data_IF_029226634209
#
_entry.id   IF_029226634209
#
_cell.length_a   1.000
_cell.length_b   1.000
_cell.length_c   1.000
_cell.angle_alpha   90.00
_cell.angle_beta   90.00
_cell.angle_gamma   90.00
#
_symmetry.space_group_name_H-M   'P 1'
#
loop_
_entity.id
_entity.type
_entity.pdbx_description
1 polymer ?
#
# COMPACT_ATOMS: atom_id res chain seq x y z
N UNK A 1 12.54 13.70 -4.43
CA UNK A 1 11.07 13.04 -3.77
C UNK A 1 10.72 11.84 -4.45
N UNK A 2 10.11 10.69 -3.65
CA UNK A 2 9.97 9.63 -4.23
C UNK A 2 9.21 8.93 -3.12
N UNK A 3 8.11 7.48 -4.20
CA UNK A 3 7.32 7.13 -3.11
C UNK A 3 7.68 5.99 -2.45
N UNK A 4 6.96 6.39 -0.96
CA UNK A 4 7.41 4.84 -0.24
C UNK A 4 6.69 4.47 0.11
N UNK A 5 5.27 4.58 -0.18
CA UNK A 5 4.09 3.68 -0.07
C UNK A 5 3.21 3.55 -0.82
N UNK A 6 2.06 3.07 -1.25
CA UNK A 6 1.50 2.97 -2.63
C UNK A 6 0.27 1.85 -1.47
N UNK A 7 -1.03 2.50 -1.70
CA UNK A 7 -2.20 1.60 -1.57
C UNK A 7 -2.74 1.71 -2.74
N UNK A 8 -3.48 0.66 -3.83
CA UNK A 8 -3.97 0.61 -4.71
C UNK A 8 -5.32 -0.56 -4.61
N UNK A 9 -6.48 -0.30 -5.17
CA UNK A 9 -7.76 -0.88 -5.25
C UNK A 9 -8.14 -0.49 -6.71
N UNK A 10 -8.73 -1.74 -6.69
CA UNK A 10 -9.59 -2.01 -8.61
C UNK A 10 -10.36 -2.79 -8.66
N UNK A 11 -11.63 -2.82 -8.91
CA UNK A 11 -12.94 -3.81 -8.92
C UNK A 11 -12.97 -4.22 -10.62
N UNK A 12 -12.43 -5.62 -10.76
CA UNK A 12 -12.53 -6.05 -12.22
C UNK A 12 -13.51 -6.36 -12.58
N UNK A 13 -15.17 -6.37 -11.77
CA UNK A 13 -16.62 -7.13 -12.57
C UNK A 13 -16.51 -8.05 -12.40
N UNK A 14 -15.43 -9.28 -12.05
CA UNK A 14 -15.75 -10.44 -12.70
C UNK A 14 -15.02 -11.23 -10.66
N UNK A 15 -15.21 -12.79 -10.40
CA UNK A 15 -14.37 -13.05 -9.41
C UNK A 15 -12.91 -13.23 -9.66
N UNK A 16 -12.22 -13.11 -8.79
CA UNK A 16 -10.69 -13.40 -9.16
C UNK A 16 -10.65 -14.80 -8.60
N UNK A 17 -9.27 -14.81 -8.53
CA UNK A 17 -8.96 -16.37 -8.17
C UNK A 17 -8.04 -16.44 -6.43
N UNK A 18 -8.81 -17.00 -5.68
CA UNK A 18 -8.24 -17.31 -4.33
C UNK A 18 -6.53 -17.97 -5.01
N UNK A 19 -5.49 -17.38 -3.76
CA UNK A 19 -3.99 -17.42 -4.06
C UNK A 19 -3.48 -17.55 -2.38
N UNK A 20 -4.62 -17.80 -1.80
CA UNK A 20 -3.91 -18.40 -0.38
C UNK A 20 -4.56 -19.58 -0.15
N UNK A 21 -3.43 -20.17 0.68
CA UNK A 21 -3.95 -21.70 0.97
C UNK A 21 -5.06 -21.50 2.12
N UNK A 22 -5.43 -21.15 2.31
CA UNK A 22 -6.85 -21.07 3.82
C UNK A 22 -7.55 -20.44 2.97
N UNK A 23 -9.10 -20.43 2.82
CA UNK A 23 -10.25 -19.57 2.18
C UNK A 23 -11.53 -20.12 3.58
N UNK A 24 -12.10 -18.68 3.50
CA UNK A 24 -13.22 -18.96 4.75
C UNK A 24 -14.89 -18.56 3.99
N UNK A 25 -15.77 -19.52 4.47
CA UNK A 25 -17.09 -19.59 3.79
C UNK A 25 -18.01 -19.14 5.15
N UNK A 26 -18.52 -18.33 5.19
CA UNK A 26 -19.61 -17.98 6.28
C UNK A 26 -20.77 -18.52 5.54
N UNK A 27 -21.55 -19.71 6.70
CA UNK A 27 -22.99 -20.43 6.42
C UNK A 27 -23.96 -19.65 6.89
N UNK A 28 -24.87 -19.06 6.35
CA UNK A 28 -26.06 -18.46 7.10
C UNK A 28 -27.11 -19.94 8.23
N UNK A 29 -26.85 -20.07 9.39
CA UNK A 29 -27.14 -21.09 10.43
C UNK A 29 -28.86 -20.80 9.69
N UNK A 30 -29.63 -19.85 9.49
CA UNK A 30 -31.19 -20.02 9.47
C UNK A 30 -31.31 -20.63 8.73
N UNK A 31 -30.94 -20.48 7.08
CA UNK A 31 -31.33 -20.61 6.16
C UNK A 31 -30.55 -21.20 4.83
N UNK A 32 -29.45 -21.57 5.70
CA UNK A 32 -28.35 -22.70 4.98
C UNK A 32 -27.62 -22.18 3.96
N UNK A 33 -27.76 -20.85 3.84
CA UNK A 33 -27.14 -19.95 2.23
C UNK A 33 -25.56 -19.73 2.93
N UNK A 34 -24.74 -20.26 1.87
CA UNK A 34 -23.51 -19.99 1.72
C UNK A 34 -23.07 -18.60 0.99
N UNK A 35 -22.48 -17.79 1.79
CA UNK A 35 -21.56 -16.76 1.38
C UNK A 35 -20.89 -17.11 0.34
N UNK A 36 -20.46 -15.80 -0.66
CA UNK A 36 -18.94 -16.18 -1.13
C UNK A 36 -18.07 -16.04 -0.70
N UNK A 37 -16.82 -17.08 -1.27
CA UNK A 37 -15.61 -17.51 -0.61
C UNK A 37 -14.52 -16.12 -0.01
N UNK A 38 -13.89 -16.13 0.86
CA UNK A 38 -13.31 -14.99 1.37
C UNK A 38 -11.72 -15.63 1.61
N UNK A 39 -10.71 -15.20 1.35
CA UNK A 39 -9.16 -14.93 1.96
C UNK A 39 -8.88 -14.21 2.53
N UNK A 40 -7.79 -14.74 3.76
CA UNK A 40 -7.02 -13.50 4.33
C UNK A 40 -6.11 -12.75 3.49
N UNK A 41 -5.61 -11.70 3.88
CA UNK A 41 -4.91 -11.02 3.49
C UNK A 41 -3.30 -11.87 2.55
N UNK A 42 -3.17 -11.66 1.75
CA UNK A 42 -2.01 -12.38 1.02
C UNK A 42 -0.85 -11.54 1.34
N UNK A 43 0.20 -11.73 2.12
CA UNK A 43 1.53 -11.61 2.35
C UNK A 43 2.03 -11.96 1.04
N UNK A 44 3.01 -11.06 -0.10
CA UNK A 44 3.72 -11.38 -0.95
C UNK A 44 5.30 -11.38 -0.43
N UNK A 45 6.13 -12.18 0.22
CA UNK A 45 7.57 -11.80 0.28
C UNK A 45 8.30 -11.41 -1.06
N UNK A 46 9.01 -10.48 -0.95
CA UNK A 46 10.04 -9.94 -2.16
C UNK A 46 11.82 -10.69 -1.29
N UNK A 47 12.20 -9.84 -2.16
CA UNK A 47 14.17 -10.28 -1.71
C UNK A 47 14.09 -9.25 -0.42
N UNK A 48 14.95 -9.41 0.69
CA UNK A 48 15.28 -8.61 1.36
C UNK A 48 14.74 -7.98 2.45
N UNK A 49 13.11 -9.01 2.86
CA UNK A 49 12.38 -8.93 3.79
C UNK A 49 11.39 -7.73 3.30
N UNK A 50 11.31 -7.74 2.04
CA UNK A 50 10.23 -6.83 1.82
C UNK A 50 8.77 -7.49 1.57
N UNK A 51 7.82 -6.93 2.12
CA UNK A 51 6.79 -7.54 1.81
C UNK A 51 5.40 -6.51 1.53
N UNK A 52 4.43 -7.24 0.53
CA UNK A 52 3.60 -6.31 -0.28
C UNK A 52 2.65 -7.35 0.53
N UNK A 53 1.26 -6.39 0.32
CA UNK A 53 0.11 -6.93 1.00
C UNK A 53 -0.96 -6.98 -0.18
N UNK A 54 -1.91 -8.45 -0.87
CA UNK A 54 -2.72 -8.38 -1.72
C UNK A 54 -4.11 -9.19 -1.09
N UNK A 55 -4.99 -8.18 -1.26
CA UNK A 55 -6.31 -8.41 -0.65
C UNK A 55 -7.33 -8.92 -1.86
N UNK A 56 -8.01 -10.02 -2.16
CA UNK A 56 -9.30 -10.06 -2.97
C UNK A 56 -10.46 -10.16 -1.98
N UNK A 57 -11.49 -9.60 -2.50
CA UNK A 57 -12.75 -9.45 -2.55
C UNK A 57 -13.95 -9.42 -3.62
N UNK A 58 -13.80 -10.64 -3.83
CA UNK A 58 -14.73 -11.12 -4.95
C UNK A 58 -14.46 -10.63 -6.25
N UNK A 59 -14.57 -9.50 -6.44
CA UNK A 59 -13.80 -8.44 -8.03
C UNK A 59 -13.03 -7.97 -7.72
N UNK A 60 -13.15 -7.39 -6.04
CA UNK A 60 -12.15 -6.39 -6.01
C UNK A 60 -10.94 -6.37 -5.49
N UNK A 61 -9.91 -6.71 -6.01
CA UNK A 61 -8.34 -6.27 -5.93
C UNK A 61 -8.08 -5.35 -5.15
N UNK A 62 -7.08 -5.48 -4.04
CA UNK A 62 -6.14 -4.58 -2.75
C UNK A 62 -4.81 -4.81 -3.32
N UNK A 63 -4.14 -3.86 -3.67
CA UNK A 63 -2.78 -4.18 -3.10
C UNK A 63 -2.25 -3.20 -2.22
N UNK A 64 -0.94 -3.58 -1.29
CA UNK A 64 -0.34 -2.63 -0.65
C UNK A 64 0.74 -2.73 0.21
N UNK A 65 1.95 -1.66 -0.01
CA UNK A 65 3.16 -1.39 0.29
C UNK A 65 4.26 -0.71 -0.19
N UNK A 66 5.43 -0.92 -0.46
CA UNK A 66 6.19 -0.26 -0.30
C UNK A 66 7.08 -0.52 -1.95
N UNK A 67 6.80 -0.10 -3.03
CA UNK A 67 7.27 -0.62 -4.46
C UNK A 67 8.76 -0.04 -4.69
N UNK A 68 8.92 1.34 -3.79
CA UNK A 68 10.11 1.35 -3.97
C UNK A 68 11.46 0.59 -3.43
N UNK A 69 11.45 -0.28 -2.38
CA UNK A 69 11.82 -0.60 -1.69
C UNK A 69 12.22 -2.09 -2.31
N UNK A 70 11.26 -2.62 -3.06
CA UNK A 70 10.67 -4.03 -3.56
C UNK A 70 11.94 -4.74 -4.43
N UNK A 71 12.78 -5.71 -3.85
CA UNK A 71 13.49 -5.80 -4.92
C UNK A 71 15.05 -5.86 -4.50
N UNK A 72 15.02 -4.67 -3.59
CA UNK A 72 16.22 -3.49 -3.12
C UNK A 72 16.68 -3.58 -2.13
N UNK A 73 17.72 -3.45 -1.58
CA UNK A 73 18.56 -3.45 -0.15
C UNK A 73 17.64 -2.39 0.69
N UNK A 74 18.03 -1.11 0.23
CA UNK A 74 17.47 0.24 0.64
C UNK A 74 16.61 1.10 -0.30
N UNK A 75 15.73 1.58 0.15
CA UNK A 75 14.54 2.42 -0.79
C UNK A 75 15.46 4.39 -0.74
N UNK A 76 16.61 4.64 -0.16
CA UNK A 76 17.02 6.02 -0.39
C UNK A 76 16.78 6.80 -1.61
N UNK A 77 16.98 6.16 -3.17
CA UNK A 77 16.42 6.77 -3.36
C UNK A 77 15.15 5.74 -4.42
N UNK A 78 14.03 6.23 -3.78
CA UNK A 78 13.14 5.36 -4.62
C UNK A 78 12.73 5.67 -6.12
N UNK A 79 11.01 5.55 -6.07
CA UNK A 79 10.52 5.72 -7.73
C UNK A 79 9.69 6.96 -7.18
N UNK A 80 9.78 7.48 -8.63
CA UNK A 80 9.64 9.34 -8.41
C UNK A 80 8.31 9.38 -8.49
N UNK A 81 7.63 8.66 -9.90
CA UNK A 81 6.26 8.67 -9.83
C UNK A 81 5.21 7.53 -9.52
N UNK A 82 4.02 7.48 -9.76
CA UNK A 82 3.12 7.02 -9.38
C UNK A 82 2.92 5.93 -10.57
N UNK A 83 3.06 6.40 -11.95
CA UNK A 83 2.94 5.42 -12.87
C UNK A 83 4.52 4.35 -12.79
N UNK A 84 5.24 4.39 -12.23
CA UNK A 84 6.51 3.38 -11.92
C UNK A 84 6.54 2.88 -10.71
N UNK A 85 5.85 2.86 -9.94
CA UNK A 85 5.26 2.05 -8.39
C UNK A 85 3.80 0.90 -8.94
N UNK A 86 3.28 1.55 -9.87
CA UNK A 86 1.58 0.71 -10.28
C UNK A 86 2.59 0.13 -11.16
N UNK A 87 3.67 0.21 -12.23
CA UNK A 87 3.98 -1.02 -12.91
C UNK A 87 4.50 -1.85 -12.26
N UNK A 88 5.52 -1.85 -10.81
CA UNK A 88 6.16 -2.48 -10.18
C UNK A 88 4.88 -3.67 -9.31
N UNK A 89 3.76 -2.91 -9.08
CA UNK A 89 2.56 -3.42 -8.69
C UNK A 89 2.05 -4.80 -9.59
N UNK A 90 2.10 -4.21 -10.70
CA UNK A 90 1.52 -4.87 -11.78
C UNK A 90 2.50 -6.18 -12.13
N UNK A 91 3.79 -6.16 -12.28
CA UNK A 91 4.65 -7.33 -12.26
C UNK A 91 4.16 -7.84 -11.31
N UNK A 92 4.44 -7.80 -9.98
CA UNK A 92 4.23 -8.78 -9.33
C UNK A 92 2.80 -9.59 -9.03
N UNK A 93 1.55 -8.66 -9.48
CA UNK A 93 0.24 -9.32 -9.77
C UNK A 93 0.32 -10.30 -11.03
N UNK A 94 1.17 -9.83 -12.24
CA UNK A 94 1.17 -10.83 -13.13
C UNK A 94 1.72 -11.94 -12.83
N UNK A 95 3.09 -11.79 -11.89
CA UNK A 95 3.84 -13.19 -11.48
C UNK A 95 2.82 -13.91 -10.45
N UNK A 96 1.38 -13.22 -10.18
CA UNK A 96 0.93 -14.22 -9.37
C UNK A 96 0.01 -14.62 -9.69
N UNK A 97 -0.12 -14.37 -11.42
CA UNK A 97 -1.32 -14.73 -12.13
C UNK A 97 -2.99 -14.27 -11.79
N UNK A 98 -2.69 -12.68 -11.39
CA UNK A 98 -3.53 -11.71 -10.91
C UNK A 98 -3.88 -10.63 -12.46
N UNK A 99 -4.92 -10.17 -12.02
CA UNK A 99 -5.51 -8.92 -13.63
C UNK A 99 -4.61 -7.62 -13.01
N UNK A 100 -4.01 -6.94 -13.91
CA UNK A 100 -3.07 -5.90 -13.80
C UNK A 100 -3.98 -4.54 -13.48
N UNK A 101 -3.30 -3.61 -12.75
CA UNK A 101 -4.23 -2.04 -12.41
C UNK A 101 -4.02 -1.41 -13.73
N UNK A 102 -5.37 -0.67 -13.91
CA UNK A 102 -5.37 -0.22 -15.14
C UNK A 102 -5.36 1.54 -14.75
N UNK A 103 -4.97 2.21 -15.75
CA UNK A 103 -5.43 3.50 -15.33
C UNK A 103 -6.92 3.87 -15.45
N UNK A 104 -7.55 4.61 -14.59
CA UNK A 104 -8.65 4.79 -14.12
C UNK A 104 -9.33 6.02 -15.17
N UNK A 105 -10.03 6.39 -16.34
CA UNK A 105 -10.72 7.16 -17.16
C UNK A 105 -11.91 7.53 -16.87
N UNK A 106 -12.75 7.15 -15.99
CA UNK A 106 -14.27 7.69 -15.93
C UNK A 106 -14.33 7.05 -14.08
N UNK A 107 -14.79 8.27 -13.73
CA UNK A 107 -15.95 8.20 -11.99
C UNK A 107 -17.50 8.58 -12.68
N UNK A 108 -17.84 7.54 -12.08
CA UNK A 108 -19.27 7.33 -12.65
C UNK A 108 -20.09 7.41 -11.01
N UNK A 109 -20.72 7.88 -10.62
CA UNK A 109 -22.00 8.33 -9.85
C UNK A 109 -22.97 6.92 -9.35
N UNK A 110 -22.61 6.56 -8.31
CA UNK A 110 -23.95 5.33 -7.69
C UNK A 110 -24.85 5.59 -7.57
N UNK A 111 -25.98 4.96 -7.49
CA UNK A 111 -27.14 5.05 -6.89
C UNK A 111 -26.81 4.81 -4.77
N UNK A 112 -26.82 6.11 -4.60
CA UNK A 112 -26.89 6.09 -2.92
C UNK A 112 -28.53 6.49 -2.40
N UNK A 113 -28.98 6.05 -1.07
CA UNK A 113 -30.32 6.34 -0.43
C UNK A 113 -30.03 7.60 -0.04
N UNK A 114 -31.86 8.27 -0.28
CA UNK A 114 -31.64 9.73 0.34
C UNK A 114 -30.98 10.00 1.52
N UNK A 115 -30.48 11.32 1.86
CA UNK A 115 -29.37 11.87 2.24
C UNK A 115 -28.01 10.98 2.35
N UNK A 116 -27.46 10.04 2.13
CA UNK A 116 -26.25 9.25 1.93
C UNK A 116 -25.27 9.97 1.07
N UNK A 117 -24.07 10.29 1.02
CA UNK A 117 -23.29 10.46 -0.06
C UNK A 117 -22.91 9.95 -1.09
N UNK A 118 -23.48 10.29 -2.39
CA UNK A 118 -22.81 9.25 -3.89
C UNK A 118 -21.46 8.46 -3.76
N UNK A 119 -21.83 7.43 -3.80
CA UNK A 119 -20.64 6.45 -3.96
C UNK A 119 -20.29 6.48 -5.38
N UNK A 120 -18.99 6.64 -5.45
CA UNK A 120 -18.43 6.70 -6.42
C UNK A 120 -17.94 4.93 -7.28
N UNK A 121 -17.91 5.07 -8.46
CA UNK A 121 -17.13 3.87 -8.96
C UNK A 121 -16.15 4.40 -10.17
N UNK A 122 -15.26 3.06 -10.41
CA UNK A 122 -14.36 3.58 -11.14
C UNK A 122 -14.19 2.73 -12.08
N UNK A 123 -13.67 3.15 -13.12
CA UNK A 123 -13.04 1.92 -14.38
C UNK A 123 -11.86 1.52 -14.83
N UNK A 124 -11.09 1.70 -13.38
CA UNK A 124 -9.56 1.13 -13.43
C UNK A 124 -9.25 1.90 -11.67
N UNK A 125 -7.80 1.74 -11.29
CA UNK A 125 -7.59 1.68 -10.47
C UNK A 125 -7.56 3.44 -9.32
N UNK A 126 -7.71 2.63 -8.44
CA UNK A 126 -7.92 3.67 -7.19
C UNK A 126 -7.11 3.74 -6.20
N UNK A 127 -6.78 4.90 -6.12
CA UNK A 127 -5.14 5.36 -5.39
C UNK A 127 -5.52 5.45 -4.09
N UNK A 128 -5.47 4.70 -2.77
CA UNK A 128 -5.94 4.88 -1.35
C UNK A 128 -5.21 5.80 -0.43
N UNK A 129 -4.13 5.26 -0.83
CA UNK A 129 -3.35 5.96 0.06
C UNK A 129 -1.52 6.28 -0.77
N UNK A 130 -0.94 7.23 -0.55
CA UNK A 130 0.36 7.48 -0.87
C UNK A 130 1.21 7.84 -0.03
N UNK A 131 2.29 7.80 0.13
CA UNK A 131 3.98 8.28 1.22
C UNK A 131 4.47 8.82 0.18
N UNK A 132 4.87 10.27 0.47
CA UNK A 132 5.67 10.64 -0.18
C UNK A 132 6.56 11.30 0.65
N UNK A 133 8.02 11.01 0.32
CA UNK A 133 9.42 11.10 0.59
C UNK A 133 10.41 12.21 0.10
N UNK A 134 10.83 12.59 0.71
CA UNK A 134 12.25 13.35 0.03
C UNK A 134 13.17 13.23 0.97
N UNK A 135 14.69 13.34 0.45
CA UNK A 135 15.50 13.37 0.75
C UNK A 135 16.10 15.08 1.34
N UNK A 136 16.62 15.05 2.58
CA UNK A 136 17.01 16.16 3.03
C UNK A 136 18.67 15.96 3.29
N UNK A 137 19.63 16.67 2.64
CA UNK A 137 21.13 16.88 3.10
C UNK A 137 21.66 18.39 3.90
N UNK A 138 22.22 18.52 4.63
CA UNK A 138 22.88 19.38 5.42
C UNK A 138 24.45 19.56 4.32
N UNK A 139 24.54 21.06 4.77
CA UNK A 139 26.27 21.39 4.50
C UNK A 139 26.94 20.49 5.13
N UNK A 140 28.34 20.65 4.57
CA UNK A 140 29.28 19.46 4.91
C UNK A 140 29.81 20.71 6.63
N UNK A 141 29.97 19.88 7.64
CA UNK A 141 30.19 19.85 8.78
C UNK A 141 28.84 20.49 9.56
N UNK A 142 27.87 19.92 9.29
CA UNK A 142 26.72 20.54 10.49
C UNK A 142 25.73 19.44 10.15
N UNK A 143 26.34 18.16 9.79
CA UNK A 143 25.53 16.86 10.41
C UNK A 143 25.76 16.71 11.70
N UNK A 144 26.20 17.20 12.34
CA UNK A 144 26.42 16.57 14.52
C UNK A 144 25.40 17.90 14.86
N UNK A 145 25.34 18.80 14.14
CA UNK A 145 24.12 20.08 15.02
C UNK A 145 22.83 19.67 14.24
N UNK A 146 22.67 18.99 13.31
CA UNK A 146 21.39 18.58 12.82
C UNK A 146 20.55 17.32 13.24
N UNK A 147 21.84 16.38 13.51
CA UNK A 147 21.49 15.10 14.21
C UNK A 147 21.44 15.72 15.87
N UNK A 148 21.98 16.47 16.24
CA UNK A 148 21.39 17.06 17.86
C UNK A 148 20.01 17.62 17.25
N UNK A 149 20.17 18.28 16.46
CA UNK A 149 18.82 19.00 16.82
C UNK A 149 17.27 18.29 16.39
N UNK A 150 17.43 17.55 15.81
CA UNK A 150 16.53 16.24 15.24
C UNK A 150 16.15 15.61 16.97
N UNK A 151 17.22 15.13 17.53
CA UNK A 151 17.35 14.33 18.75
C UNK A 151 16.77 14.89 20.00
N UNK A 152 16.33 16.26 19.92
CA UNK A 152 15.73 16.63 20.58
C UNK A 152 13.75 16.85 20.56
N UNK A 153 13.28 16.50 18.83
CA UNK A 153 12.36 16.52 18.83
C UNK A 153 11.24 15.38 19.38
N UNK A 154 10.10 15.55 19.95
CA UNK A 154 9.73 14.35 19.99
C UNK A 154 8.83 13.81 19.03
N UNK A 155 8.96 12.09 18.69
CA UNK A 155 8.02 11.26 17.40
C UNK A 155 7.03 10.84 17.80
N UNK A 156 5.81 11.43 17.84
CA UNK A 156 4.56 10.70 18.56
C UNK A 156 4.42 10.32 19.61
N UNK A 157 4.61 9.36 20.01
CA UNK A 157 4.99 9.23 22.22
C UNK A 157 6.29 9.44 22.10
N UNK A 158 6.73 9.10 21.61
CA UNK A 158 8.80 9.06 21.53
C UNK A 158 8.92 9.79 22.56
N UNK A 159 10.10 9.71 23.64
CA UNK A 159 10.31 10.75 24.35
C UNK A 159 11.77 11.47 23.69
N UNK A 160 12.29 12.30 23.65
CA UNK A 160 13.23 13.23 22.57
C UNK A 160 14.32 13.02 23.60
N UNK A 161 15.81 11.81 22.95
CA UNK A 161 17.22 11.67 24.26
C UNK A 161 18.03 12.29 22.85
N UNK A 162 18.76 13.53 23.61
CA UNK A 162 20.57 13.60 22.80
C UNK A 162 21.12 12.45 23.28
N UNK A 163 21.68 12.09 22.98
CA UNK A 163 23.30 11.10 24.14
C UNK A 163 24.17 12.41 24.80
N UNK A 164 24.87 12.10 25.40
CA UNK A 164 26.18 12.96 25.62
C UNK A 164 27.50 13.11 24.40
N UNK A 165 27.14 12.53 23.80
CA UNK A 165 28.24 12.34 22.72
C UNK A 165 27.49 13.72 21.60
N UNK A 166 26.48 14.16 21.94
CA UNK A 166 26.05 15.24 20.85
C UNK A 166 25.22 14.10 19.83
N UNK A 167 24.95 13.21 19.44
CA UNK A 167 24.33 12.52 18.42
C UNK A 167 22.89 11.29 19.14
N UNK A 168 22.38 10.83 18.01
CA UNK A 168 21.05 10.07 18.52
C UNK A 168 21.52 8.96 18.24
N UNK A 169 22.76 8.18 18.05
CA UNK A 169 23.18 6.49 18.89
C UNK A 169 24.21 6.75 19.73
#
# INVERSE_FOLDING_TARGET
>A
MFLDWLTVEQDFGYQLPIISAVAYQRIHLETGEASALSQPTFQHRGSFCDVVSVSIRGSVLKMSGNPSRWGRLDNLFGLPSVDMCVMVFNQILSDLGLPVFTRCTRLMPGQSKENEKVHLFTDGALIKELHITSNKSVGKGNEDDYISGISTQPYRNSVPRLHSNGKSV
#
